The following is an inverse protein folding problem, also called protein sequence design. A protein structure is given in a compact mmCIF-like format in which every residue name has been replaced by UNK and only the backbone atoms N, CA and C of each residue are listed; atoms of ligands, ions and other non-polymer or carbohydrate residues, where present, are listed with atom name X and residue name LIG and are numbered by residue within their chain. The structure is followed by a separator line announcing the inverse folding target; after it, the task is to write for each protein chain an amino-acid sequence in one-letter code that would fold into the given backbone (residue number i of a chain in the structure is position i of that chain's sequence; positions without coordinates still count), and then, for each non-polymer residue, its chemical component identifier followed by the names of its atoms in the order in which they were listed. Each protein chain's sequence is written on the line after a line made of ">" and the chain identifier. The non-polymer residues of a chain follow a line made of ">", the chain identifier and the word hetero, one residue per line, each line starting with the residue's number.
data_IF_186737560466
#
_entry.id   IF_186737560466
#
_cell.length_a   1.000
_cell.length_b   1.000
_cell.length_c   1.000
_cell.angle_alpha   90.00
_cell.angle_beta   90.00
_cell.angle_gamma   90.00
#
_symmetry.space_group_name_H-M   'P 1'
#
loop_
_entity.id
_entity.type
_entity.pdbx_description
1 polymer ?
#
# COMPACT_ATOMS: atom_id res chain seq x y z
N UNK A 1 10.96 2.66 -10.21
CA UNK A 1 12.34 2.46 -9.62
C UNK A 1 13.41 2.17 -10.27
N UNK A 2 13.79 1.30 -11.31
CA UNK A 2 14.59 1.12 -12.30
C UNK A 2 14.63 2.30 -13.31
N UNK A 3 13.67 2.52 -14.08
CA UNK A 3 13.63 3.23 -14.79
C UNK A 3 13.42 5.17 -14.15
N UNK A 4 12.71 5.07 -13.38
CA UNK A 4 12.38 6.19 -12.52
C UNK A 4 13.21 6.63 -11.95
N UNK A 5 14.31 6.22 -10.72
CA UNK A 5 15.06 6.85 -9.88
C UNK A 5 16.27 7.03 -9.98
N UNK A 6 16.60 5.45 -11.48
CA UNK A 6 18.14 5.70 -11.89
C UNK A 6 18.09 5.82 -13.26
N UNK A 7 16.93 6.13 -13.98
CA UNK A 7 16.92 6.82 -15.27
C UNK A 7 17.62 5.69 -16.53
N UNK A 8 17.79 4.52 -16.01
CA UNK A 8 18.51 3.06 -16.90
C UNK A 8 17.62 2.87 -17.61
N UNK A 9 17.75 3.09 -19.27
CA UNK A 9 16.86 2.12 -20.44
C UNK A 9 17.56 0.84 -20.36
N UNK A 10 16.69 -0.24 -20.18
CA UNK A 10 16.75 -1.75 -20.79
C UNK A 10 17.21 -1.95 -22.22
N UNK A 11 17.06 -1.01 -22.90
CA UNK A 11 17.49 -0.60 -24.16
C UNK A 11 18.67 -0.02 -24.68
N UNK A 12 19.29 0.48 -23.15
CA UNK A 12 20.75 1.66 -23.70
C UNK A 12 22.12 0.42 -23.61
N UNK A 13 22.94 1.53 -23.71
CA UNK A 13 23.88 1.13 -23.62
C UNK A 13 24.64 0.29 -22.03
N UNK A 14 25.93 -0.56 -22.08
CA UNK A 14 26.14 -1.43 -20.72
C UNK A 14 26.09 -1.04 -19.48
N UNK A 15 26.42 0.46 -19.99
CA UNK A 15 26.16 1.67 -18.48
C UNK A 15 24.44 1.65 -17.83
N UNK A 16 24.09 1.93 -18.85
CA UNK A 16 22.29 2.17 -18.55
C UNK A 16 21.71 0.96 -18.30
N UNK A 17 21.88 -0.29 -18.99
CA UNK A 17 21.47 -1.30 -18.25
C UNK A 17 21.97 -1.77 -17.05
N UNK A 18 23.10 -1.72 -16.62
CA UNK A 18 23.84 -1.80 -14.91
C UNK A 18 23.03 -0.52 -14.24
N UNK A 19 22.55 0.89 -14.54
CA UNK A 19 22.22 1.45 -13.79
C UNK A 19 20.75 1.11 -13.59
N UNK A 20 20.07 0.48 -14.75
CA UNK A 20 18.65 -0.11 -14.59
C UNK A 20 18.79 -1.31 -13.66
N UNK A 21 19.80 -2.66 -13.61
CA UNK A 21 19.52 -3.42 -12.57
C UNK A 21 19.84 -3.03 -11.27
N UNK A 22 20.75 -2.51 -11.07
CA UNK A 22 21.30 -1.50 -9.53
C UNK A 22 19.96 -0.91 -9.16
N UNK A 23 19.29 -0.20 -10.13
CA UNK A 23 17.98 0.36 -9.35
C UNK A 23 16.73 -0.58 -8.93
N UNK A 24 16.63 -1.72 -9.62
CA UNK A 24 15.97 -3.14 -9.87
C UNK A 24 16.13 -3.82 -8.15
N UNK A 25 17.90 -3.80 -8.05
CA UNK A 25 18.05 -4.58 -7.09
C UNK A 25 17.80 -3.76 -5.29
N UNK A 26 18.16 -2.05 -5.41
CA UNK A 26 17.44 -1.14 -4.30
C UNK A 26 16.00 -1.21 -4.15
N UNK A 27 15.47 -1.63 -5.40
CA UNK A 27 13.90 -1.66 -5.51
C UNK A 27 13.20 -2.87 -4.69
N UNK A 28 14.34 -4.08 -4.88
CA UNK A 28 13.79 -5.55 -4.70
C UNK A 28 14.25 -5.33 -2.60
N UNK A 29 15.20 -4.54 -2.09
CA UNK A 29 15.79 -4.00 -0.95
C UNK A 29 14.60 -3.62 -0.23
N UNK A 30 13.70 -2.44 -1.09
CA UNK A 30 12.64 -1.68 -0.30
C UNK A 30 11.75 -2.52 0.11
N UNK A 31 11.35 -3.77 -0.93
CA UNK A 31 9.81 -4.61 -1.19
C UNK A 31 10.25 -5.63 -0.35
N UNK A 32 11.10 -5.70 0.23
CA UNK A 32 11.53 -7.16 1.05
C UNK A 32 11.63 -5.78 2.87
N UNK A 33 12.01 -4.95 2.86
CA UNK A 33 11.83 -4.03 4.57
C UNK A 33 10.25 -3.50 4.31
N UNK A 34 9.93 -3.15 3.07
CA UNK A 34 8.31 -3.18 3.12
C UNK A 34 7.56 -4.08 3.74
N UNK A 35 8.08 -5.52 3.47
CA UNK A 35 7.36 -6.86 4.10
C UNK A 35 7.80 -7.16 5.11
N UNK A 36 8.89 -6.87 5.68
CA UNK A 36 9.21 -7.11 7.19
C UNK A 36 8.29 -6.17 7.95
N UNK A 37 8.62 -5.01 7.89
CA UNK A 37 7.43 -3.80 8.38
C UNK A 37 6.00 -3.99 8.46
N UNK A 38 5.47 -4.67 6.96
CA UNK A 38 3.94 -5.39 7.17
C UNK A 38 4.08 -6.50 8.21
N UNK A 39 5.12 -7.21 8.20
CA UNK A 39 4.77 -8.56 8.87
C UNK A 39 5.09 -7.97 10.31
N UNK A 40 5.46 -7.08 11.09
CA UNK A 40 5.83 -6.74 12.14
C UNK A 40 4.47 -5.49 12.56
N UNK A 41 3.88 -5.05 11.70
CA UNK A 41 2.81 -4.24 11.40
C UNK A 41 1.42 -4.97 11.80
N UNK A 42 1.58 -6.07 11.34
CA UNK A 42 0.06 -7.11 10.98
C UNK A 42 -0.23 -7.50 13.04
N UNK A 43 1.16 -7.79 13.46
CA UNK A 43 0.89 -7.91 15.13
C UNK A 43 0.27 -7.16 15.93
N UNK A 44 0.41 -5.87 15.21
CA UNK A 44 -0.12 -4.39 15.94
C UNK A 44 -1.60 -4.33 15.69
N UNK A 45 -2.38 -4.94 14.56
CA UNK A 45 -3.32 -4.69 14.33
C UNK A 45 -4.35 -5.06 15.16
N UNK A 46 -4.00 -6.52 15.69
CA UNK A 46 -5.35 -6.81 16.53
C UNK A 46 -5.27 -5.84 17.99
N UNK A 47 -4.50 -5.64 18.49
CA UNK A 47 -4.24 -4.50 19.84
C UNK A 47 -4.61 -2.79 19.57
N UNK A 48 -4.19 -2.45 18.55
CA UNK A 48 -4.62 -1.15 17.55
C UNK A 48 -6.24 -0.80 16.95
N UNK A 49 -6.85 -1.94 16.62
CA UNK A 49 -8.25 -2.62 16.36
C UNK A 49 -8.90 -2.57 17.52
N UNK A 50 -8.64 -2.98 18.84
CA UNK A 50 -9.55 -3.44 20.18
C UNK A 50 -9.31 -1.78 20.92
N UNK A 51 -8.19 -1.22 20.95
CA UNK A 51 -8.10 0.26 22.06
C UNK A 51 -8.50 1.37 20.74
N UNK A 52 -8.48 1.62 19.73
CA UNK A 52 -9.00 2.93 18.57
C UNK A 52 -10.02 2.17 17.82
N UNK A 53 -10.47 1.40 17.91
CA UNK A 53 -11.77 0.76 17.05
C UNK A 53 -11.50 0.99 15.48
N UNK A 54 -11.85 -0.62 14.68
CA UNK A 54 -10.52 -0.95 13.01
C UNK A 54 -11.68 0.57 12.52
N UNK A 55 -12.05 1.53 12.11
CA UNK A 55 -12.85 2.61 11.30
C UNK A 55 -11.66 3.39 11.45
N UNK A 56 -10.79 3.95 13.08
CA UNK A 56 -9.76 5.09 13.05
C UNK A 56 -8.82 4.33 13.02
N UNK A 57 -8.19 3.09 13.18
CA UNK A 57 -7.43 2.43 12.52
C UNK A 57 -7.00 2.52 10.72
N UNK A 58 -8.33 2.15 9.87
CA UNK A 58 -8.46 2.46 8.83
C UNK A 58 -8.35 3.41 8.16
N UNK A 59 -9.02 4.91 9.05
CA UNK A 59 -9.00 6.10 8.08
C UNK A 59 -7.39 6.77 8.64
N UNK A 60 -6.63 6.32 9.44
CA UNK A 60 -5.25 6.85 9.84
C UNK A 60 -4.49 5.97 8.93
N UNK A 61 -4.52 4.89 8.00
CA UNK A 61 -3.47 3.98 7.32
C UNK A 61 -4.31 4.60 6.16
N UNK A 62 -5.16 4.98 5.41
CA UNK A 62 -5.33 5.92 4.29
C UNK A 62 -4.76 7.02 4.16
N UNK A 63 -4.84 7.82 5.18
CA UNK A 63 -3.99 9.08 5.41
C UNK A 63 -2.30 8.72 5.52
N UNK A 64 -1.91 8.09 6.03
CA UNK A 64 -0.45 7.85 5.93
C UNK A 64 -0.17 7.32 4.31
N UNK A 65 -1.06 6.23 3.51
CA UNK A 65 -0.78 6.31 2.42
C UNK A 65 -0.62 7.69 1.36
N UNK A 66 -2.05 8.45 2.10
CA UNK A 66 -2.26 9.70 1.54
C UNK A 66 -0.50 10.61 1.09
N UNK A 67 0.03 10.41 2.55
CA UNK A 67 1.73 11.27 2.32
C UNK A 67 2.67 9.98 2.05
N UNK A 68 2.63 9.26 2.07
CA UNK A 68 3.36 8.29 1.33
C UNK A 68 3.71 8.19 -0.36
N UNK A 69 2.48 8.58 -0.85
CA UNK A 69 2.02 8.47 -2.15
C UNK A 69 2.50 10.39 -2.62
N UNK A 70 2.06 11.05 -1.79
CA UNK A 70 2.92 12.32 -2.03
C UNK A 70 3.90 12.54 -1.88
N UNK A 71 4.89 12.23 -1.32
CA UNK A 71 6.15 12.50 -1.15
C UNK A 71 6.87 11.44 -1.96
N UNK A 72 6.49 10.48 -2.25
CA UNK A 72 6.65 9.80 -3.68
C UNK A 72 6.77 11.04 -4.51
N UNK A 73 5.78 11.10 -4.79
CA UNK A 73 5.27 11.97 -6.38
C UNK A 73 6.26 13.68 -6.25
N UNK A 74 6.45 14.20 -4.92
CA UNK A 74 6.93 15.24 -5.27
C UNK A 74 8.62 15.11 -5.19
N UNK A 75 9.18 13.82 -4.71
CA UNK A 75 10.50 13.08 -5.17
C UNK A 75 10.91 13.06 -5.87
N UNK A 76 9.54 12.04 -6.73
CA UNK A 76 10.04 12.05 -8.44
C UNK A 76 10.01 13.15 -9.06
N UNK A 77 9.24 14.45 -8.97
CA UNK A 77 8.75 15.13 -9.26
C UNK A 77 10.03 16.44 -9.30
N UNK A 78 10.98 16.13 -8.01
CA UNK A 78 12.16 17.15 -7.76
C UNK A 78 13.05 16.42 -8.65
N UNK A 79 13.18 15.28 -8.92
CA UNK A 79 14.30 14.49 -9.53
C UNK A 79 14.41 14.82 -11.24
N UNK A 80 13.17 14.44 -11.57
CA UNK A 80 12.81 15.33 -13.11
C UNK A 80 13.47 16.65 -13.27
N UNK A 81 13.31 17.30 -12.64
CA UNK A 81 13.93 18.79 -12.80
C UNK A 81 15.12 19.23 -12.25
N UNK A 82 15.81 18.25 -11.50
CA UNK A 82 17.14 19.12 -11.07
C UNK A 82 18.17 18.09 -11.93
N UNK A 83 17.80 17.27 -12.45
CA UNK A 83 19.04 16.54 -13.52
C UNK A 83 20.01 15.57 -12.67
N UNK A 84 20.56 14.50 -12.89
CA UNK A 84 21.48 13.55 -12.81
C UNK A 84 22.35 13.49 -11.34
N UNK A 85 22.78 14.72 -11.65
CA UNK A 85 24.73 15.23 -10.90
C UNK A 85 24.25 15.12 -9.32
N UNK A 86 22.87 15.80 -8.90
CA UNK A 86 22.45 15.63 -7.42
C UNK A 86 21.50 14.66 -6.66
N UNK A 87 21.24 13.63 -7.25
CA UNK A 87 20.77 12.84 -6.57
C UNK A 87 21.42 11.90 -5.37
N UNK A 88 21.65 12.54 -4.17
CA UNK A 88 22.51 12.22 -2.99
C UNK A 88 21.65 10.69 -2.69
N UNK A 89 22.59 10.25 -1.88
CA UNK A 89 22.49 9.01 -1.26
C UNK A 89 21.58 9.34 -0.40
N UNK A 90 21.03 10.27 0.20
CA UNK A 90 20.00 10.75 1.41
C UNK A 90 18.74 10.33 0.18
N UNK A 91 18.56 10.84 -0.57
CA UNK A 91 17.40 11.13 -1.05
C UNK A 91 17.13 9.39 -1.50
N UNK A 92 17.68 8.52 -2.34
CA UNK A 92 17.77 7.36 -2.28
C UNK A 92 17.49 6.53 -0.72
N UNK A 93 17.65 6.81 0.23
CA UNK A 93 18.04 6.36 1.11
C UNK A 93 16.03 6.80 1.75
N UNK A 94 16.05 7.86 2.15
CA UNK A 94 14.86 8.56 2.37
C UNK A 94 13.70 7.85 1.40
N UNK A 95 13.56 7.54 0.15
CA UNK A 95 12.58 6.93 -0.84
C UNK A 95 12.50 5.44 -0.15
N UNK A 96 13.96 4.72 -0.15
CA UNK A 96 13.54 3.26 0.79
C UNK A 96 12.79 3.28 2.63
N UNK A 97 13.03 4.71 2.73
CA UNK A 97 12.72 4.42 3.63
C UNK A 97 11.15 5.16 3.99
N UNK A 98 10.80 5.84 3.22
CA UNK A 98 9.01 6.31 3.30
C UNK A 98 8.44 4.75 2.34
N UNK A 99 9.04 3.82 1.69
CA UNK A 99 8.41 2.52 1.16
C UNK A 99 8.73 1.90 2.72
N UNK A 100 9.55 1.57 2.94
CA UNK A 100 9.50 0.57 4.34
C UNK A 100 8.13 0.77 5.39
N UNK A 101 7.94 2.40 5.60
CA UNK A 101 7.23 2.58 6.74
C UNK A 101 5.86 2.32 5.86
N UNK A 102 5.46 2.71 4.79
CA UNK A 102 4.10 2.78 4.01
C UNK A 102 4.09 1.10 3.91
N UNK A 103 4.78 0.07 4.90
CA UNK A 103 4.50 -1.30 4.67
C UNK A 103 3.53 -1.38 6.16
N UNK A 104 3.39 -0.76 7.63
CA UNK A 104 2.09 -0.36 8.40
C UNK A 104 0.91 -0.29 7.72
N UNK A 105 0.68 0.98 6.95
CA UNK A 105 -0.82 1.28 6.19
C UNK A 105 -1.26 0.26 5.75
N UNK A 106 -0.11 -0.73 4.80
CA UNK A 106 -0.52 -1.69 3.82
C UNK A 106 -1.17 -2.70 4.99
N UNK A 107 -0.19 -2.89 5.46
CA UNK A 107 -1.00 -4.49 7.23
C UNK A 107 -2.20 -3.58 7.24
N UNK A 108 -2.41 -2.58 7.76
CA UNK A 108 -3.94 -1.92 7.98
C UNK A 108 -4.84 -2.09 6.85
N UNK A 109 -4.67 -2.05 5.56
CA UNK A 109 -5.24 -2.38 4.74
C UNK A 109 -5.95 -3.61 4.07
N UNK A 110 -4.84 -4.65 4.29
CA UNK A 110 -5.17 -6.14 4.14
C UNK A 110 -6.03 -6.76 5.18
N UNK A 111 -5.58 -6.39 6.28
CA UNK A 111 -6.43 -6.89 7.38
C UNK A 111 -8.02 -6.55 8.15
N UNK A 112 -7.92 -4.92 7.89
CA UNK A 112 -9.18 -4.13 8.45
C UNK A 112 -10.42 -4.83 7.93
N UNK A 113 -10.44 -4.57 6.63
CA UNK A 113 -12.07 -5.00 5.70
C UNK A 113 -12.16 -6.16 5.94
N UNK A 114 -10.83 -7.17 6.24
CA UNK A 114 -11.93 -8.61 6.30
C UNK A 114 -12.11 -8.28 8.07
N UNK A 115 -11.45 -8.09 8.91
CA UNK A 115 -11.81 -7.88 10.24
C UNK A 115 -13.47 -7.30 10.46
N UNK A 116 -13.27 -6.23 9.89
CA UNK A 116 -14.88 -5.75 9.88
C UNK A 116 -16.09 -6.78 9.30
N UNK A 117 -15.54 -7.11 7.88
CA UNK A 117 -16.67 -8.32 7.18
C UNK A 117 -16.38 -9.44 7.86
N UNK A 118 -15.96 -10.00 8.89
CA UNK A 118 -16.25 -11.19 9.43
C UNK A 118 -16.84 -11.06 10.98
N UNK A 119 -16.45 -9.49 11.52
CA UNK A 119 -17.37 -9.32 13.04
C UNK A 119 -18.52 -9.08 12.52
N UNK A 120 -18.76 -8.60 10.71
CA UNK A 120 -20.39 -8.30 10.94
C UNK A 120 -21.54 -9.61 10.18
N UNK A 121 -20.71 -10.31 9.79
CA UNK A 121 -21.44 -11.87 8.65
C UNK A 121 -21.19 -12.72 10.41
N UNK A 122 -20.33 -12.40 11.47
CA UNK A 122 -20.53 -13.42 12.48
C UNK A 122 -22.31 -12.99 13.37
N UNK A 123 -22.69 -11.55 13.37
CA UNK A 123 -23.81 -11.71 13.57
C UNK A 123 -25.13 -12.41 12.52
N UNK A 124 -24.80 -12.46 11.10
CA UNK A 124 -26.04 -12.93 10.53
C UNK A 124 -25.79 -14.79 10.50
N UNK A 125 -25.78 -14.80 11.43
CA UNK A 125 -25.36 -16.85 11.89
C UNK A 125 -24.94 -17.90 10.57
N UNK A 126 -23.86 -17.46 10.02
CA UNK A 126 -23.75 -18.51 8.92
C UNK A 126 -22.78 -18.04 7.47
N UNK A 127 -22.94 -16.80 7.08
CA UNK A 127 -22.54 -16.13 5.81
C UNK A 127 -21.30 -16.00 6.19
N UNK A 128 -20.64 -16.01 7.03
CA UNK A 128 -19.15 -15.60 7.19
C UNK A 128 -18.03 -15.75 6.06
N UNK A 129 -18.07 -16.91 5.23
CA UNK A 129 -17.80 -17.62 4.25
C UNK A 129 -17.59 -16.76 3.07
N UNK A 130 -18.81 -16.66 2.72
CA UNK A 130 -19.75 -15.94 1.61
C UNK A 130 -19.36 -14.43 1.50
N UNK A 131 -18.95 -13.75 2.82
CA UNK A 131 -18.87 -12.59 2.95
C UNK A 131 -17.01 -12.56 2.94
N UNK A 132 -16.78 -13.10 3.10
CA UNK A 132 -15.23 -12.67 2.96
C UNK A 132 -15.08 -13.40 1.75
N UNK A 133 -15.29 -14.14 0.80
CA UNK A 133 -15.74 -14.94 -0.43
C UNK A 133 -16.10 -13.23 -1.69
N UNK A 134 -17.38 -13.00 -1.50
CA UNK A 134 -17.75 -11.48 -1.88
C UNK A 134 -16.56 -10.38 -1.53
N UNK A 135 -15.64 -9.89 -0.57
CA UNK A 135 -14.52 -9.35 -0.30
C UNK A 135 -13.77 -9.24 -0.83
N UNK A 136 -13.08 -11.12 -0.85
CA UNK A 136 -12.02 -10.90 -1.83
C UNK A 136 -11.81 -10.37 -3.62
N UNK A 137 -13.32 -10.85 -4.31
CA UNK A 137 -13.98 -10.68 -5.28
C UNK A 137 -13.70 -8.95 -5.48
N UNK A 138 -14.82 -8.27 -4.54
CA UNK A 138 -14.65 -6.83 -4.54
C UNK A 138 -13.29 -6.34 -4.40
N UNK A 139 -12.14 -6.82 -3.78
CA UNK A 139 -10.99 -6.19 -4.20
C UNK A 139 -9.53 -6.58 -5.31
N UNK A 140 -10.32 -7.58 -6.23
CA UNK A 140 -9.42 -8.42 -7.22
C UNK A 140 -9.52 -7.98 -7.84
N UNK A 141 -10.99 -7.97 -8.31
CA UNK A 141 -11.13 -6.75 -9.45
C UNK A 141 -10.67 -5.28 -9.88
N UNK A 142 -10.83 -4.58 -8.52
CA UNK A 142 -9.73 -3.13 -9.38
C UNK A 142 -8.40 -3.60 -8.97
N UNK A 143 -7.71 -4.51 -8.56
CA UNK A 143 -6.98 -4.51 -8.30
C UNK A 143 -5.90 -5.23 -9.85
N UNK A 144 -7.18 -6.31 -10.49
CA UNK A 144 -6.65 -7.00 -12.19
C UNK A 144 -6.49 -5.59 -13.18
N UNK A 145 -7.66 -4.46 -12.72
CA UNK A 145 -7.60 -3.65 -13.85
C UNK A 145 -6.16 -2.15 -13.46
N UNK A 146 -6.34 -2.31 -12.65
CA UNK A 146 -4.92 -1.40 -12.10
C UNK A 146 -3.62 -2.31 -12.53
N UNK A 147 -3.53 -3.36 -12.45
CA UNK A 147 -2.45 -4.33 -13.13
C UNK A 147 -2.28 -4.25 -14.72
N UNK A 148 -3.83 -4.41 -15.45
CA UNK A 148 -3.20 -4.46 -16.45
C UNK A 148 -3.18 -3.16 -17.36
N UNK A 149 -3.82 -2.21 -16.62
CA UNK A 149 -3.26 -0.45 -16.83
C UNK A 149 -2.23 0.07 -16.66
N UNK A 150 -1.34 -0.62 -16.20
CA UNK A 150 0.40 -0.28 -15.21
C UNK A 150 0.80 0.01 -16.57
N UNK A 151 1.09 -0.80 -17.46
CA UNK A 151 1.66 -1.34 -18.61
C UNK A 151 1.35 0.23 -19.57
N UNK A 152 0.10 -0.05 -19.75
CA UNK A 152 -0.08 1.03 -20.77
C UNK A 152 -0.12 2.52 -20.70
N UNK A 153 -0.38 2.54 -18.99
CA UNK A 153 -0.22 3.92 -18.21
C UNK A 153 1.11 4.34 -18.73
N UNK A 154 2.48 3.68 -18.14
CA UNK A 154 3.77 3.63 -18.33
C UNK A 154 4.11 4.37 -19.52
N UNK A 155 3.57 3.73 -20.64
CA UNK A 155 3.64 4.51 -22.06
C UNK A 155 3.41 5.52 -22.53
N UNK A 156 1.72 5.69 -21.96
CA UNK A 156 1.41 7.04 -22.07
C UNK A 156 2.47 8.49 -21.54
N UNK A 157 2.65 7.74 -20.84
CA UNK A 157 3.37 9.15 -19.77
C UNK A 157 4.62 9.20 -19.89
N UNK A 158 5.25 8.63 -21.20
CA UNK A 158 6.59 8.37 -21.40
C UNK A 158 7.82 7.65 -20.59
N UNK A 159 6.87 6.51 -20.21
CA UNK A 159 8.26 6.09 -18.63
C UNK A 159 7.93 7.37 -17.39
N UNK A 160 7.30 7.89 -17.66
CA UNK A 160 7.11 8.47 -15.95
C UNK A 160 5.25 8.21 -15.09
N UNK A 161 5.68 7.62 -13.97
CA UNK A 161 4.75 6.94 -13.04
C UNK A 161 4.62 8.34 -12.27
N UNK A 162 5.26 9.25 -12.12
CA UNK A 162 4.27 10.70 -11.26
C UNK A 162 3.47 10.80 -11.43
N UNK A 163 2.17 10.82 -12.54
CA UNK A 163 0.81 11.00 -12.44
C UNK A 163 0.25 9.98 -11.81
N UNK A 164 0.90 8.73 -11.77
CA UNK A 164 0.03 7.38 -11.14
C UNK A 164 0.03 7.84 -9.42
N UNK A 165 1.59 8.40 -9.00
CA UNK A 165 1.28 8.87 -7.40
C UNK A 165 0.70 9.77 -7.06
N UNK A 166 0.79 10.70 -8.31
CA UNK A 166 -0.83 12.00 -7.50
C UNK A 166 -1.93 11.46 -7.68
N UNK A 167 -2.32 10.31 -8.55
CA UNK A 167 -3.97 9.60 -8.38
C UNK A 167 -3.62 8.77 -7.25
N UNK A 168 -3.04 8.22 -7.04
CA UNK A 168 -2.89 7.36 -5.67
C UNK A 168 -3.27 8.52 -5.10
N UNK A 169 -2.48 9.13 -4.40
CA UNK A 169 -2.78 10.04 -3.04
C UNK A 169 -3.74 10.95 -3.57
N UNK A 170 -4.62 11.29 -4.48
CA UNK A 170 -6.12 11.35 -4.24
C UNK A 170 -6.75 10.77 -3.97
N UNK A 171 -6.91 9.31 -4.14
CA UNK A 171 -7.43 8.16 -4.08
C UNK A 171 -7.45 7.84 -2.77
N UNK A 172 -6.63 8.29 -2.45
CA UNK A 172 -6.14 7.28 -0.53
C UNK A 172 -6.66 8.97 0.34
N UNK A 173 -6.56 9.96 -0.31
CA UNK A 173 -7.19 11.05 0.50
C UNK A 173 -9.14 10.81 0.52
N UNK A 174 -9.48 10.72 -0.49
CA UNK A 174 -11.28 10.38 -0.38
C UNK A 174 -11.36 8.98 -0.19
N UNK A 175 -10.63 8.31 -0.22
CA UNK A 175 -10.96 6.77 0.83
C UNK A 175 -10.73 7.09 2.19
N UNK A 176 -9.60 7.99 2.54
CA UNK A 176 -9.65 8.16 4.46
C UNK A 176 -10.50 9.60 4.44
N UNK A 177 -11.23 9.71 3.76
CA UNK A 177 -12.33 10.99 4.07
C UNK A 177 -13.92 9.91 4.17
N UNK A 178 -13.61 9.26 2.94
CA UNK A 178 -14.68 8.01 3.16
C UNK A 178 -14.81 7.15 4.82
N UNK A 179 -13.95 6.57 4.48
CA UNK A 179 -13.53 5.70 6.05
C UNK A 179 -13.81 6.17 7.05
N UNK A 180 -14.04 8.11 7.54
CA UNK A 180 -13.97 8.70 8.35
C UNK A 180 -15.39 8.94 8.46
N UNK A 181 -16.24 9.10 7.68
CA UNK A 181 -17.51 9.32 7.49
C UNK A 181 -18.42 8.43 7.46
N UNK A 182 -18.01 7.40 6.34
CA UNK A 182 -19.50 6.06 6.34
C UNK A 182 -18.77 5.15 7.06
N UNK A 183 -17.72 4.61 7.80
CA UNK A 183 -17.61 3.19 8.37
C UNK A 183 -18.18 3.13 9.38
N UNK A 184 -18.81 1.88 9.60
CA UNK A 184 -20.08 1.69 11.23
C UNK A 184 -18.86 1.57 12.01
N UNK A 185 -19.14 2.47 13.39
CA UNK A 185 -18.65 2.60 14.84
C UNK A 185 -18.69 1.08 15.07
N UNK A 186 -17.82 0.15 15.08
CA UNK A 186 -17.76 -1.23 15.66
C UNK A 186 -17.30 -0.86 17.37
N UNK A 187 -18.65 -1.48 17.91
CA UNK A 187 -18.40 -1.21 19.24
C UNK A 187 -17.22 -1.65 19.91
N UNK A 188 -16.20 -0.88 20.82
CA UNK A 188 -15.14 -0.94 21.43
C UNK A 188 -14.89 -2.42 22.57
N UNK A 189 -16.07 -3.48 22.65
CA UNK A 189 -16.43 -4.40 22.92
C UNK A 189 -16.87 -5.77 22.52
N UNK A 190 -17.03 -5.61 21.01
CA UNK A 190 -16.86 -7.10 20.07
C UNK A 190 -15.96 -7.88 19.86
N UNK A 191 -14.80 -6.91 19.40
CA UNK A 191 -13.68 -7.71 18.79
C UNK A 191 -13.22 -8.62 19.34
N UNK A 192 -13.74 -10.00 18.56
CA UNK A 192 -13.13 -11.40 19.32
C UNK A 192 -12.49 -11.30 18.21
N UNK A 193 -11.22 -11.86 18.66
CA UNK A 193 -10.04 -12.12 16.97
C UNK A 193 -10.77 -13.48 16.68
N UNK A 194 -10.71 -14.02 15.31
CA UNK A 194 -11.17 -15.01 15.01
C UNK A 194 -10.03 -15.95 15.97
N UNK A 195 -10.82 -16.62 16.89
CA UNK A 195 -9.96 -17.33 17.59
C UNK A 195 -9.67 -18.60 16.97
N UNK A 196 -8.00 -18.59 17.04
CA UNK A 196 -6.90 -19.81 17.25
C UNK A 196 -7.79 -21.36 18.15
N UNK A 197 -9.10 -21.45 17.51
CA UNK A 197 -9.87 -22.83 18.45
C UNK A 197 -10.84 -23.41 16.87
N UNK A 198 -10.78 -23.45 16.08
CA UNK A 198 -11.48 -24.08 15.40
C UNK A 198 -11.43 -25.51 14.93
N UNK A 199 -12.00 -26.72 16.10
CA UNK A 199 -11.72 -27.69 16.08
C UNK A 199 -10.76 -28.80 15.33
N UNK A 200 -9.43 -28.91 16.10
CA UNK A 200 -9.55 -30.74 15.50
C UNK A 200 -10.37 -31.20 16.68
N UNK A 201 -11.66 -32.02 16.24
CA UNK A 201 -12.62 -32.55 16.79
C UNK A 201 -13.59 -33.44 16.16
#
# INVERSE_FOLDING_TARGET
>A
MGREVFQGDPLGDTEEANAYQQGVQRGAIGLLLNSIVLAAGSFLIDPLCKHFGPKLVWAISNFMIFIGMGSTAIISALAARRGQHMYENWAKSAAIAVFAVLGLPLAVTYSVPYSITAELASESGGGQGLAMGVLNLAVVVPQMIVALGAGPWDGLFGGGNEPAFGFAALFAFTAGVVAWVKLPQLAKGGYRAAGVGHGFG
#
